data_IF_911904034834
#
_entry.id   IF_911904034834
#
_cell.length_a   1.000
_cell.length_b   1.000
_cell.length_c   1.000
_cell.angle_alpha   90.00
_cell.angle_beta   90.00
_cell.angle_gamma   90.00
#
_symmetry.space_group_name_H-M   'P 1'
#
loop_
_entity.id
_entity.type
_entity.pdbx_description
1 polymer ?
#
# COMPACT_ATOMS: atom_id res chain seq x y z
N UNK A 1 -17.49 -15.01 8.08
CA UNK A 1 -15.63 -14.98 7.99
C UNK A 1 -15.60 -13.59 7.19
N UNK A 2 -14.94 -12.76 7.95
CA UNK A 2 -14.70 -11.26 7.15
C UNK A 2 -13.25 -11.01 6.60
N UNK A 3 -13.45 -11.32 5.39
CA UNK A 3 -11.79 -11.26 4.26
C UNK A 3 -11.44 -9.81 3.70
N UNK A 4 -10.45 -9.49 4.03
CA UNK A 4 -9.94 -8.47 3.93
C UNK A 4 -9.12 -8.46 2.87
N UNK A 5 -9.16 -7.05 2.05
CA UNK A 5 -8.22 -7.00 0.69
C UNK A 5 -6.96 -5.86 0.99
N UNK A 6 -5.86 -5.83 1.43
CA UNK A 6 -5.06 -4.78 1.61
C UNK A 6 -4.53 -4.41 -0.10
N UNK A 7 -4.23 -3.37 -0.31
CA UNK A 7 -3.67 -2.64 -1.63
C UNK A 7 -2.21 -1.74 -0.93
N UNK A 8 -1.07 -2.24 -1.57
CA UNK A 8 0.02 -0.78 -1.05
C UNK A 8 0.86 -1.19 -2.64
N UNK A 9 1.15 0.19 -2.86
CA UNK A 9 2.08 0.33 -3.99
C UNK A 9 1.56 -0.53 -5.41
N UNK A 10 0.52 -0.49 -5.64
CA UNK A 10 -0.24 -1.66 -6.52
C UNK A 10 -0.26 -3.11 -5.90
N UNK A 11 0.48 -3.69 -5.40
CA UNK A 11 0.27 -4.97 -4.74
C UNK A 11 -0.81 -5.54 -3.99
N UNK A 12 -1.55 -6.00 -4.22
CA UNK A 12 -2.24 -6.76 -3.55
C UNK A 12 -2.42 -8.02 -2.29
N UNK A 13 -2.78 -7.96 -1.62
CA UNK A 13 -2.86 -9.13 -0.31
C UNK A 13 -4.05 -9.31 0.26
N UNK A 14 -4.62 -10.39 0.40
CA UNK A 14 -5.57 -11.01 1.29
C UNK A 14 -4.86 -11.42 2.48
N UNK A 15 -5.70 -10.60 3.45
CA UNK A 15 -5.57 -11.04 4.98
C UNK A 15 -6.57 -11.55 5.37
N UNK A 16 -6.23 -12.70 6.17
CA UNK A 16 -6.97 -13.77 6.69
C UNK A 16 -6.84 -13.65 8.25
N UNK A 17 -7.59 -12.51 9.04
CA UNK A 17 -7.07 -12.80 10.65
C UNK A 17 -8.39 -12.11 11.61
N UNK A 18 -8.50 -13.26 12.55
CA UNK A 18 -9.60 -13.06 13.69
C UNK A 18 -8.79 -12.75 14.89
N UNK A 19 -8.57 -11.02 14.91
CA UNK A 19 -8.70 -10.95 16.15
C UNK A 19 -9.12 -10.99 17.48
N UNK A 20 -8.60 -11.11 18.92
CA UNK A 20 -8.54 -11.85 20.08
C UNK A 20 -8.05 -10.35 21.06
N UNK A 21 -9.19 -10.14 21.96
CA UNK A 21 -8.70 -8.68 22.97
C UNK A 21 -9.01 -9.60 23.97
N UNK A 22 -7.66 -9.43 24.40
CA UNK A 22 -7.31 -9.82 25.99
C UNK A 22 -6.66 -8.69 26.92
N UNK A 23 -7.49 -8.13 27.47
CA UNK A 23 -7.30 -6.93 28.23
C UNK A 23 -7.14 -5.63 27.38
N UNK A 24 -6.12 -5.42 27.50
CA UNK A 24 -5.70 -3.95 26.75
C UNK A 24 -4.67 -4.76 25.19
N UNK A 25 -4.66 -5.61 25.15
CA UNK A 25 -3.76 -6.43 23.83
C UNK A 25 -4.88 -6.70 22.68
N UNK A 26 -4.10 -6.57 21.51
CA UNK A 26 -4.93 -7.39 20.89
C UNK A 26 -4.33 -8.94 20.46
N UNK A 27 -4.47 -9.69 20.02
CA UNK A 27 -3.91 -11.01 19.91
C UNK A 27 -4.34 -11.20 18.83
N UNK A 28 -3.54 -11.07 17.47
CA UNK A 28 -3.82 -11.33 16.13
C UNK A 28 -2.81 -12.59 15.34
N UNK A 29 -3.83 -13.59 15.70
CA UNK A 29 -2.89 -14.73 14.39
C UNK A 29 -3.39 -14.59 12.84
N UNK A 30 -2.17 -14.55 12.29
CA UNK A 30 -2.31 -13.98 10.95
C UNK A 30 -1.99 -14.85 10.09
N UNK A 31 -2.84 -14.83 8.53
CA UNK A 31 -2.40 -16.22 7.59
C UNK A 31 -2.72 -14.66 6.31
N UNK A 32 -1.64 -14.54 5.67
CA UNK A 32 -1.79 -13.33 4.38
C UNK A 32 -1.35 -14.30 3.12
N UNK A 33 -1.49 -13.42 2.11
CA UNK A 33 -1.23 -14.44 0.95
C UNK A 33 -1.25 -13.02 -0.27
N UNK A 34 0.08 -12.87 -0.70
CA UNK A 34 0.14 -11.73 -2.04
C UNK A 34 -1.04 -12.29 -3.11
N UNK A 35 -2.11 -11.72 -3.74
CA UNK A 35 -2.33 -11.85 -4.66
C UNK A 35 -2.50 -10.98 -5.82
N UNK A 36 -3.82 -11.30 -7.31
CA UNK A 36 -3.50 -10.53 -8.28
C UNK A 36 -4.57 -9.56 -7.97
N UNK A 37 -4.70 -8.50 -8.87
CA UNK A 37 -5.64 -7.88 -9.35
C UNK A 37 -6.91 -8.95 -9.88
N UNK A 38 -6.20 -9.66 -10.80
CA UNK A 38 -7.71 -10.74 -11.53
C UNK A 38 -7.81 -11.86 -10.18
N UNK A 39 -7.47 -12.33 -9.25
CA UNK A 39 -7.94 -12.80 -8.02
C UNK A 39 -8.94 -12.26 -7.27
N UNK A 40 -8.94 -10.86 -7.07
CA UNK A 40 -9.83 -10.01 -6.06
C UNK A 40 -11.24 -9.72 -7.11
N UNK A 41 -10.80 -9.59 -8.63
CA UNK A 41 -12.28 -9.75 -9.65
C UNK A 41 -13.17 -10.88 -9.40
N UNK A 42 -11.86 -11.95 -9.53
CA UNK A 42 -12.36 -13.58 -9.00
C UNK A 42 -13.82 -14.03 -7.60
N UNK A 43 -13.01 -13.13 -6.82
CA UNK A 43 -13.74 -13.25 -5.69
C UNK A 43 -14.97 -12.34 -6.18
N UNK A 44 -14.95 -11.07 -6.39
CA UNK A 44 -16.38 -10.33 -6.83
C UNK A 44 -17.28 -11.01 -7.31
N UNK A 45 -16.53 -11.68 -8.83
CA UNK A 45 -17.83 -12.33 -9.71
C UNK A 45 -18.33 -13.61 -8.87
N UNK A 46 -17.83 -13.81 -7.54
CA UNK A 46 -17.93 -15.07 -7.34
C UNK A 46 -19.45 -14.88 -5.79
N UNK A 47 -19.57 -13.32 -5.68
CA UNK A 47 -20.32 -12.71 -4.93
C UNK A 47 -19.90 -12.08 -4.15
N UNK A 48 -18.93 -12.27 -3.83
CA UNK A 48 -18.32 -11.30 -2.41
C UNK A 48 -18.31 -10.11 -2.98
N UNK A 49 -18.59 -9.24 -1.59
CA UNK A 49 -19.28 -7.58 -2.02
C UNK A 49 -17.80 -7.15 -0.99
N UNK A 50 -17.62 -6.23 -1.69
CA UNK A 50 -16.61 -5.17 -0.72
C UNK A 50 -17.89 -4.11 -0.09
N UNK A 51 -17.92 -3.99 1.77
CA UNK A 51 -18.36 -3.37 2.03
C UNK A 51 -17.94 -2.40 3.16
N UNK A 52 -16.72 -1.93 2.63
CA UNK A 52 -15.87 -0.38 3.22
C UNK A 52 -14.94 -0.49 2.61
N UNK A 53 -14.23 0.59 2.66
CA UNK A 53 -12.97 1.20 2.42
C UNK A 53 -12.35 2.03 3.53
N UNK A 54 -11.11 1.68 3.26
CA UNK A 54 -10.47 2.13 4.64
C UNK A 54 -8.57 2.93 4.21
N UNK A 55 -8.44 3.76 4.24
CA UNK A 55 -7.26 4.78 3.59
C UNK A 55 -6.92 4.76 4.53
N UNK A 56 -5.20 4.31 4.78
CA UNK A 56 -4.21 4.68 5.53
C UNK A 56 -2.69 4.88 5.17
N UNK A 57 -2.07 5.37 6.15
CA UNK A 57 -0.53 5.44 5.73
C UNK A 57 -0.30 5.66 6.85
N UNK A 58 1.65 4.60 6.71
CA UNK A 58 2.00 4.09 8.26
C UNK A 58 3.71 4.60 7.68
N UNK A 59 4.02 5.11 8.91
CA UNK A 59 5.45 5.11 9.63
C UNK A 59 5.72 4.24 10.00
N UNK A 60 6.44 3.33 9.59
CA UNK A 60 7.24 1.84 9.98
C UNK A 60 8.39 1.82 11.01
N UNK A 61 8.93 1.71 12.00
CA UNK A 61 10.39 1.59 12.91
C UNK A 61 10.12 -0.01 13.25
N UNK A 62 11.36 -0.54 13.25
CA UNK A 62 11.72 -1.90 13.92
C UNK A 62 13.05 -2.04 14.33
N UNK A 63 12.80 -2.97 15.35
CA UNK A 63 14.33 -3.59 15.95
C UNK A 63 15.20 -4.64 16.26
N UNK A 64 13.80 -5.79 15.09
CA UNK A 64 13.95 -6.80 15.37
C UNK A 64 13.19 -7.76 16.62
N UNK A 65 12.70 -6.79 18.01
CA UNK A 65 11.82 -7.28 18.93
C UNK A 65 10.60 -7.12 18.73
N UNK A 66 10.52 -5.55 18.62
CA UNK A 66 8.92 -4.77 18.14
C UNK A 66 9.20 -4.21 16.66
N UNK A 67 7.86 -4.36 16.52
CA UNK A 67 7.46 -3.54 15.23
C UNK A 67 6.72 -2.09 15.64
N UNK A 68 7.03 -0.71 15.26
CA UNK A 68 6.18 0.02 16.04
C UNK A 68 5.71 0.47 14.65
N UNK A 69 4.34 0.92 14.79
CA UNK A 69 3.91 1.66 12.87
C UNK A 69 2.83 3.25 13.51
N UNK A 70 3.31 4.57 13.10
CA UNK A 70 2.45 5.28 13.60
C UNK A 70 1.22 5.49 12.25
N UNK A 71 0.13 4.96 12.24
CA UNK A 71 -1.06 4.93 11.44
C UNK A 71 -1.90 6.11 11.08
N UNK A 72 -1.92 6.91 10.01
CA UNK A 72 -2.38 7.90 9.77
C UNK A 72 -3.64 7.23 9.29
N UNK A 73 -5.09 7.72 9.46
CA UNK A 73 -6.59 7.40 9.29
C UNK A 73 -6.96 8.28 8.14
N UNK A 74 -7.39 7.96 7.26
CA UNK A 74 -8.17 9.20 6.44
C UNK A 74 -9.13 9.48 6.92
N UNK A 75 -9.68 10.89 7.46
CA UNK A 75 -10.57 10.84 7.85
C UNK A 75 -10.74 11.50 9.76
N UNK A 76 -9.57 10.87 10.38
CA UNK A 76 -9.44 10.81 11.28
C UNK A 76 -8.02 11.69 11.86
N UNK A 77 -8.82 12.41 12.81
CA UNK A 77 -7.35 13.80 12.97
C UNK A 77 -6.01 13.47 13.64
N UNK A 78 -6.00 12.77 14.54
CA UNK A 78 -4.95 11.89 15.71
C UNK A 78 -4.54 10.71 15.09
N UNK A 79 -3.28 10.45 14.65
CA UNK A 79 -2.64 9.59 14.21
C UNK A 79 -3.17 7.90 15.22
N UNK A 80 -2.51 7.09 15.07
CA UNK A 80 -2.83 6.36 16.12
C UNK A 80 -1.76 5.35 16.16
N UNK A 81 -0.97 5.07 17.27
CA UNK A 81 0.33 4.09 17.59
C UNK A 81 -0.36 2.65 17.27
N UNK A 82 0.40 1.88 16.82
CA UNK A 82 0.89 0.19 16.87
C UNK A 82 2.15 -0.35 17.16
N UNK A 83 1.73 -0.94 18.32
CA UNK A 83 2.85 -1.50 18.99
C UNK A 83 3.23 -3.11 18.82
N UNK A 84 3.98 -3.93 18.09
CA UNK A 84 3.38 -5.10 17.64
C UNK A 84 4.98 -5.65 18.25
N UNK A 85 4.29 -7.07 18.49
CA UNK A 85 6.11 -8.02 19.14
C UNK A 85 5.10 -9.17 19.61
N UNK A 86 6.10 -10.31 19.75
CA UNK A 86 5.77 -11.95 20.39
C UNK A 86 5.66 -11.64 21.80
N UNK A 87 6.17 -11.17 22.52
CA UNK A 87 6.16 -10.90 23.78
C UNK A 87 5.54 -9.77 24.40
N UNK A 88 4.40 -10.04 25.13
CA UNK A 88 3.58 -9.19 25.63
C UNK A 88 4.05 -7.88 26.73
N UNK A 89 5.36 -8.12 27.83
CA UNK A 89 5.72 -7.79 28.41
C UNK A 89 7.17 -6.31 27.80
N UNK A 90 7.38 -7.17 26.80
CA UNK A 90 8.18 -6.51 25.94
C UNK A 90 7.47 -4.64 25.05
N UNK A 91 6.30 -5.26 24.41
CA UNK A 91 5.23 -4.68 23.94
C UNK A 91 5.02 -3.43 25.27
N UNK A 92 4.52 -3.90 25.81
CA UNK A 92 4.12 -2.91 27.58
C UNK A 92 5.24 -2.16 27.57
N UNK A 93 6.43 -2.35 28.13
CA UNK A 93 7.94 -1.78 28.10
C UNK A 93 7.95 -0.85 26.99
N UNK A 94 7.98 -0.92 25.90
CA UNK A 94 7.62 -0.02 25.08
C UNK A 94 6.93 1.30 24.82
N UNK A 95 5.35 0.45 24.91
CA UNK A 95 4.36 1.25 25.17
C UNK A 95 4.50 2.43 26.34
N UNK A 96 4.93 1.89 27.48
CA UNK A 96 5.44 2.66 29.11
C UNK A 96 6.04 3.82 28.81
N UNK A 97 7.59 3.40 27.81
CA UNK A 97 8.97 4.10 27.55
C UNK A 97 8.02 5.24 26.32
N UNK A 98 6.91 5.48 25.92
CA UNK A 98 6.83 6.02 24.70
C UNK A 98 5.54 7.03 25.57
N UNK A 99 5.59 7.05 26.58
CA UNK A 99 4.19 7.43 27.61
C UNK A 99 2.78 7.07 27.23
N UNK A 100 2.66 6.05 26.79
CA UNK A 100 1.25 5.65 26.36
C UNK A 100 0.40 4.64 27.29
N UNK A 101 0.78 5.28 28.50
CA UNK A 101 -0.19 4.69 29.40
C UNK A 101 -1.66 5.01 29.60
N UNK A 102 -2.24 4.01 29.65
CA UNK A 102 -3.47 4.05 30.07
C UNK A 102 -4.41 5.27 28.53
N UNK A 103 -4.00 5.32 27.30
CA UNK A 103 -4.15 5.55 26.18
C UNK A 103 -5.06 4.83 25.28
N UNK A 104 -4.66 3.24 25.67
CA UNK A 104 -4.72 2.03 24.49
C UNK A 104 -6.21 2.14 23.91
N UNK A 105 -6.10 1.30 23.04
CA UNK A 105 -7.97 1.02 22.50
C UNK A 105 -7.93 -0.12 21.87
N UNK A 106 -8.61 -0.89 21.94
CA UNK A 106 -8.79 -2.23 20.94
C UNK A 106 -9.96 -2.49 20.25
N UNK A 107 -10.76 -0.93 19.80
CA UNK A 107 -11.34 -0.42 18.61
C UNK A 107 -10.79 -0.88 17.11
N UNK A 108 -11.69 -1.56 16.27
CA UNK A 108 -11.15 -1.72 15.22
C UNK A 108 -10.97 -0.44 14.39
N UNK A 109 -10.07 -0.18 13.72
CA UNK A 109 -9.49 0.98 12.81
C UNK A 109 -11.13 1.37 12.02
N UNK A 110 -12.11 0.19 11.45
CA UNK A 110 -13.30 0.42 11.03
C UNK A 110 -14.23 1.34 11.69
N UNK A 111 -14.35 0.54 13.12
CA UNK A 111 -14.82 1.27 14.62
C UNK A 111 -14.58 2.67 14.72
N UNK A 112 -13.13 2.70 14.87
CA UNK A 112 -12.53 4.30 15.10
C UNK A 112 -13.18 5.47 14.05
N UNK A 113 -12.87 5.35 12.86
CA UNK A 113 -13.50 5.75 11.76
C UNK A 113 -14.79 6.11 11.86
N UNK A 114 -15.85 5.28 12.18
CA UNK A 114 -17.36 5.40 11.91
C UNK A 114 -17.79 6.23 13.18
N UNK A 115 -16.54 6.01 14.36
CA UNK A 115 -17.18 6.48 15.58
C UNK A 115 -16.31 7.84 15.30
N UNK A 116 -15.33 8.47 14.46
CA UNK A 116 -14.70 9.63 14.12
C UNK A 116 -15.82 10.41 13.54
N UNK A 117 -17.09 9.69 12.75
CA UNK A 117 -17.74 10.60 12.08
C UNK A 117 -18.49 11.64 12.73
N UNK A 118 -18.68 13.23 12.50
CA UNK A 118 -19.96 14.06 12.63
C UNK A 118 -20.84 13.20 13.19
N UNK A 119 -21.80 14.00 13.91
CA UNK A 119 -23.48 13.64 14.72
C UNK A 119 -24.15 14.06 13.70
N UNK A 120 -23.55 15.14 12.86
CA UNK A 120 -24.41 15.88 11.61
C UNK A 120 -24.89 15.61 10.38
N UNK A 121 -26.16 15.00 10.20
CA UNK A 121 -26.63 13.97 9.31
C UNK A 121 -26.23 14.60 7.92
N UNK A 122 -26.29 15.89 7.73
CA UNK A 122 -25.70 16.12 6.19
C UNK A 122 -24.03 16.26 5.91
N UNK A 123 -23.58 15.64 7.09
CA UNK A 123 -22.41 16.05 6.95
C UNK A 123 -21.10 15.09 7.05
N UNK A 124 -22.23 13.76 7.47
CA UNK A 124 -21.95 12.23 7.39
C UNK A 124 -22.40 11.29 6.06
N UNK A 125 -23.51 11.84 6.03
CA UNK A 125 -24.19 11.91 4.53
C UNK A 125 -23.24 12.05 3.48
N UNK A 126 -22.47 13.07 3.07
CA UNK A 126 -21.16 13.63 2.41
C UNK A 126 -20.04 12.68 2.55
N UNK A 127 -19.79 12.81 3.47
CA UNK A 127 -18.27 11.79 3.70
C UNK A 127 -18.52 10.23 3.55
N UNK A 128 -19.96 9.81 4.01
CA UNK A 128 -20.56 8.09 3.65
C UNK A 128 -20.85 8.47 2.39
N UNK A 129 -21.31 9.50 1.52
CA UNK A 129 -21.20 9.33 -0.06
C UNK A 129 -19.74 9.15 -0.71
N UNK A 130 -18.53 10.02 -0.35
CA UNK A 130 -17.31 10.00 -1.00
C UNK A 130 -16.68 8.58 -0.75
N UNK A 131 -16.55 7.97 0.30
CA UNK A 131 -16.54 6.77 0.96
C UNK A 131 -17.16 5.66 0.16
N UNK A 132 -17.86 5.59 -0.52
CA UNK A 132 -18.81 4.78 -1.02
C UNK A 132 -18.72 5.01 -2.65
N UNK A 133 -18.53 6.02 -3.28
CA UNK A 133 -17.72 6.60 -4.09
C UNK A 133 -16.28 5.95 -4.35
N UNK A 134 -15.40 6.12 -3.83
CA UNK A 134 -13.97 5.72 -3.79
C UNK A 134 -14.45 4.20 -4.00
N UNK A 135 -14.92 3.50 -3.09
CA UNK A 135 -15.02 1.66 -2.49
C UNK A 135 -15.30 2.17 -4.35
N UNK A 136 -16.60 1.98 -5.24
CA UNK A 136 -17.31 1.82 -5.92
C UNK A 136 -16.44 1.82 -7.28
N UNK A 137 -15.74 3.06 -7.29
CA UNK A 137 -14.41 3.51 -8.56
C UNK A 137 -13.40 2.54 -8.27
N UNK A 138 -12.94 1.94 -6.79
CA UNK A 138 -11.77 1.25 -6.60
C UNK A 138 -12.38 -0.50 -7.51
N UNK A 139 -13.62 -0.94 -7.10
CA UNK A 139 -14.20 -1.64 -7.37
C UNK A 139 -13.94 -2.09 -9.09
N UNK A 140 -14.32 -1.03 -9.20
CA UNK A 140 -14.99 -0.78 -11.02
C UNK A 140 -13.32 -0.95 -11.21
N UNK A 141 -12.17 -0.40 -11.32
CA UNK A 141 -11.03 -0.59 -11.34
C UNK A 141 -10.43 -1.42 -11.49
N UNK A 142 -10.37 -2.41 -10.14
CA UNK A 142 -10.12 -3.68 -10.34
C UNK A 142 -10.86 -5.29 -10.69
N UNK A 143 -12.29 -4.55 -11.06
CA UNK A 143 -12.97 -5.46 -12.24
C UNK A 143 -12.45 -5.29 -13.87
N UNK A 144 -12.15 -4.14 -13.91
CA UNK A 144 -11.84 -3.79 -15.35
C UNK A 144 -10.51 -4.40 -15.95
N UNK A 145 -9.65 -4.47 -14.82
CA UNK A 145 -8.15 -5.40 -14.91
C UNK A 145 -8.46 -6.97 -14.85
N UNK A 146 -9.59 -7.57 -14.42
CA UNK A 146 -9.47 -9.04 -14.14
C UNK A 146 -10.27 -9.49 -15.64
N UNK A 147 -10.22 -8.31 -16.37
CA UNK A 147 -10.80 -9.28 -17.75
C UNK A 147 -10.24 -10.05 -18.38
N UNK A 148 -8.80 -10.58 -18.25
CA UNK A 148 -8.51 -11.57 -18.82
C UNK A 148 -8.78 -13.19 -18.78
N UNK A 149 -9.42 -13.67 -17.83
CA UNK A 149 -9.86 -14.59 -18.15
C UNK A 149 -10.62 -15.33 -19.08
N UNK A 150 -10.02 -15.30 -19.95
CA UNK A 150 -10.59 -16.19 -21.13
C UNK A 150 -10.10 -17.66 -20.77
N UNK A 151 -11.18 -18.15 -20.03
CA UNK A 151 -11.06 -19.72 -19.59
C UNK A 151 -11.53 -20.57 -21.44
N UNK A 152 -10.43 -20.61 -22.12
CA UNK A 152 -10.53 -21.20 -23.24
C UNK A 152 -9.83 -22.66 -23.01
N UNK A 153 -9.67 -23.95 -22.87
CA UNK A 153 -9.26 -25.05 -22.65
C UNK A 153 -9.30 -25.07 -24.53
N UNK A 154 -9.46 -24.75 -25.35
CA UNK A 154 -9.10 -25.48 -26.84
C UNK A 154 -8.19 -24.76 -27.98
N UNK A 155 -7.15 -25.00 -28.17
CA UNK A 155 -6.56 -24.54 -29.85
C UNK A 155 -7.15 -23.51 -30.68
N UNK A 156 -6.50 -23.39 -31.59
CA UNK A 156 -5.69 -22.69 -31.93
C UNK A 156 -5.16 -21.29 -32.04
N UNK A 157 -3.49 -21.27 -32.30
CA UNK A 157 -2.93 -19.83 -32.70
C UNK A 157 -4.05 -19.03 -33.59
N UNK A 158 -3.91 -17.83 -33.15
CA UNK A 158 -4.55 -16.52 -34.16
C UNK A 158 -4.26 -15.22 -33.25
N UNK A 159 -3.68 -14.74 -34.11
CA UNK A 159 -3.06 -12.57 -34.29
C UNK A 159 -3.97 -12.16 -34.06
N UNK A 160 -3.87 -11.42 -33.15
CA UNK A 160 -5.20 -10.29 -33.21
C UNK A 160 -4.19 -8.52 -33.20
N UNK A 161 -3.94 -8.36 -34.13
CA UNK A 161 -2.92 -7.16 -34.33
C UNK A 161 -3.62 -5.98 -34.32
N UNK A 162 -4.13 -5.74 -32.72
CA UNK A 162 -4.16 -4.44 -32.39
C UNK A 162 -3.31 -3.85 -31.30
N UNK A 163 -2.76 -4.45 -30.35
CA UNK A 163 -1.97 -4.14 -29.42
C UNK A 163 -0.36 -4.14 -29.93
N UNK A 164 -0.37 -4.61 -31.04
CA UNK A 164 1.50 -4.36 -31.15
C UNK A 164 2.21 -3.52 -31.45
N UNK A 165 1.25 -2.54 -31.86
CA UNK A 165 1.87 -0.70 -32.20
C UNK A 165 2.36 0.12 -30.84
N UNK A 166 0.68 -0.45 -29.91
CA UNK A 166 1.12 0.52 -28.22
C UNK A 166 2.55 -0.20 -27.71
N UNK A 167 2.85 -1.78 -27.91
CA UNK A 167 3.64 -2.20 -27.40
C UNK A 167 5.17 -1.76 -27.60
N UNK A 168 5.41 -1.81 -29.35
CA UNK A 168 6.18 -1.50 -30.14
C UNK A 168 6.81 0.15 -29.30
N UNK A 169 5.52 1.25 -29.51
CA UNK A 169 6.18 2.30 -28.82
C UNK A 169 6.46 2.68 -27.68
N UNK A 170 5.88 1.97 -26.51
CA UNK A 170 6.27 1.60 -25.32
C UNK A 170 7.62 1.06 -25.36
N UNK A 171 8.06 0.36 -25.71
CA UNK A 171 9.31 -0.43 -26.12
C UNK A 171 10.01 0.89 -26.44
N UNK A 172 9.96 1.54 -27.98
CA UNK A 172 10.60 2.87 -28.53
C UNK A 172 10.94 3.69 -27.39
N UNK A 173 10.47 3.97 -26.43
CA UNK A 173 10.49 4.97 -25.26
C UNK A 173 11.10 4.77 -24.34
N UNK A 174 10.91 3.56 -23.79
CA UNK A 174 12.08 3.07 -23.01
C UNK A 174 13.55 2.82 -23.13
N UNK A 175 13.79 2.43 -24.58
CA UNK A 175 14.98 2.37 -25.40
C UNK A 175 15.49 3.53 -25.57
N UNK A 176 14.76 4.92 -25.86
CA UNK A 176 15.13 6.19 -25.94
C UNK A 176 15.65 6.69 -24.99
N UNK A 177 14.98 6.73 -23.40
CA UNK A 177 15.11 7.23 -22.49
C UNK A 177 16.38 6.35 -21.45
N UNK A 178 17.15 4.99 -22.03
CA UNK A 178 17.94 4.47 -22.01
C UNK A 178 19.50 4.59 -22.42
N UNK A 179 18.98 5.30 -23.74
CA UNK A 179 20.39 5.98 -23.80
C UNK A 179 20.24 7.63 -23.73
N UNK A 180 19.63 7.95 -23.50
CA UNK A 180 19.51 9.50 -22.65
C UNK A 180 20.10 8.77 -21.19
N UNK A 181 20.09 7.91 -20.55
CA UNK A 181 20.17 7.84 -18.86
C UNK A 181 22.33 7.74 -19.51
N UNK A 182 22.18 7.26 -20.66
CA UNK A 182 23.48 6.96 -20.71
C UNK A 182 24.54 8.06 -21.34
N UNK A 183 23.99 8.63 -22.00
CA UNK A 183 24.43 9.60 -22.16
C UNK A 183 24.75 10.91 -20.95
N UNK A 184 23.76 10.86 -20.13
CA UNK A 184 23.51 11.53 -19.14
C UNK A 184 24.88 11.43 -17.69
N UNK A 185 25.02 9.74 -18.01
CA UNK A 185 25.92 9.12 -17.19
C UNK A 185 27.67 9.43 -17.20
N UNK A 186 27.67 9.54 -19.03
CA UNK A 186 28.50 9.84 -19.11
C UNK A 186 29.38 11.32 -19.27
N UNK A 187 28.06 12.18 -19.01
CA UNK A 187 28.51 13.65 -19.42
C UNK A 187 28.72 13.96 -17.78
N UNK A 188 27.97 13.55 -16.67
CA UNK A 188 28.28 13.50 -15.53
C UNK A 188 30.14 12.70 -15.17
N UNK A 189 30.20 12.08 -15.55
CA UNK A 189 31.59 11.21 -15.54
C UNK A 189 32.66 12.25 -15.87
N UNK A 190 32.34 12.45 -16.96
CA UNK A 190 33.26 13.50 -18.13
C UNK A 190 33.44 15.49 -16.56
N UNK A 191 32.30 15.27 -16.24
CA UNK A 191 32.01 16.48 -15.66
C UNK A 191 32.71 16.04 -14.15
N UNK A 192 32.34 15.22 -13.36
CA UNK A 192 33.11 14.47 -12.16
C UNK A 192 34.97 14.57 -12.32
N UNK A 193 35.63 14.34 -13.38
CA UNK A 193 37.05 13.69 -13.91
C UNK A 193 37.23 15.54 -13.81
N UNK A 194 36.51 16.17 -14.51
CA UNK A 194 37.28 17.77 -14.73
C UNK A 194 37.45 18.69 -13.48
N UNK A 195 36.61 18.12 -12.59
CA UNK A 195 36.11 18.83 -11.62
C UNK A 195 37.15 18.32 -10.62
N UNK A 196 37.36 17.19 -10.63
CA UNK A 196 38.90 16.62 -9.84
C UNK A 196 40.12 16.81 -10.12
N UNK A 197 39.90 17.10 -11.41
CA UNK A 197 41.44 17.49 -12.43
C UNK A 197 42.01 19.36 -12.23
N UNK A 198 40.63 20.12 -12.21
CA UNK A 198 40.95 21.36 -11.41
C UNK A 198 41.32 21.37 -9.88
N UNK A 199 40.49 20.65 -9.36
CA UNK A 199 40.91 20.65 -7.42
C UNK A 199 42.16 19.99 -7.40
N UNK A 200 42.81 18.86 -7.79
CA UNK A 200 44.35 18.44 -8.02
C UNK A 200 45.24 19.61 -8.85
N UNK A 201 44.55 20.49 -10.07
CA UNK A 201 45.67 21.56 -10.04
C UNK A 201 45.53 22.59 -9.68
N UNK A 202 44.59 23.14 -8.79
CA UNK A 202 44.78 24.42 -7.76
C UNK A 202 45.46 24.09 -6.35
N UNK A 203 45.61 22.37 -5.86
CA UNK A 203 46.41 21.98 -5.22
C UNK A 203 48.02 22.04 -5.24
N UNK A 204 48.36 22.22 -6.44
CA UNK A 204 49.81 22.43 -6.98
C UNK A 204 50.02 23.95 -7.25
N UNK A 205 49.63 24.74 -6.85
CA UNK A 205 50.22 26.22 -6.64
C UNK A 205 50.38 26.70 -5.97
N UNK A 206 50.04 25.67 -4.38
CA UNK A 206 50.26 26.57 -3.33
C UNK A 206 51.52 25.61 -2.86
#
# INVERSE_FOLDING_TARGET
MVVRVRICEGRFAVLIREPIREGNFIIQPKVDFDISASTVAGLLKLGYQAVAYIEASAVIYQDGKILIEVDHLQGVTNPYIQIKGTNKEIVSSAASSLSLDGSYTTKSYLQIILESLPVDDNVTAGIHNQQAARLQELVEFIQSQGGSFNSDLSSPIRENSSTDGVLDDLQSRIKRLERWNTINMVLWTILLSALVGYSLYQKRRH
#
